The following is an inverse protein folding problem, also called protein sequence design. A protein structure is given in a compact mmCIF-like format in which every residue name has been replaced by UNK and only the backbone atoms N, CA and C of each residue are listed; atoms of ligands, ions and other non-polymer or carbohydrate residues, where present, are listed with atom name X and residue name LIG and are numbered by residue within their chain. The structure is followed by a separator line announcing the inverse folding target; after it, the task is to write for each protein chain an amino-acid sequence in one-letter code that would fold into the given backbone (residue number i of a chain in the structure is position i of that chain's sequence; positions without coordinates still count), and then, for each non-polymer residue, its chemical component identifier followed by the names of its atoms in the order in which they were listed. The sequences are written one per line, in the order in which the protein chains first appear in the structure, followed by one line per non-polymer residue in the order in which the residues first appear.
data_IF_896676218699
#
_entry.id   IF_896676218699
#
_cell.length_a   1.000
_cell.length_b   1.000
_cell.length_c   1.000
_cell.angle_alpha   90.00
_cell.angle_beta   90.00
_cell.angle_gamma   90.00
#
_symmetry.space_group_name_H-M   'P 1'
#
loop_
_entity.id
_entity.type
_entity.pdbx_description
1 polymer ?
#
# COMPACT_ATOMS: atom_id res chain seq x y z
N UNK A 1 14.96 4.20 -9.90
CA UNK A 1 13.68 4.52 -9.77
C UNK A 1 12.81 2.43 -10.07
N UNK A 2 11.95 2.31 -9.15
CA UNK A 2 11.17 1.20 -9.17
C UNK A 2 10.19 1.34 -10.55
N UNK A 3 9.62 0.63 -11.17
CA UNK A 3 8.23 0.72 -11.91
C UNK A 3 7.61 0.52 -10.77
N UNK A 4 6.14 1.07 -11.35
CA UNK A 4 4.71 0.93 -10.42
C UNK A 4 4.43 -0.45 -10.80
N UNK A 5 4.43 -1.21 -11.68
CA UNK A 5 4.20 -2.57 -11.42
C UNK A 5 4.84 -3.30 -10.74
N UNK A 6 6.76 -3.01 -11.04
CA UNK A 6 7.71 -3.62 -10.13
C UNK A 6 7.14 -3.55 -8.43
N UNK A 7 6.58 -2.48 -8.19
CA UNK A 7 6.63 -2.08 -6.77
C UNK A 7 5.14 -2.75 -6.07
N UNK A 8 4.08 -2.98 -7.40
CA UNK A 8 2.36 -3.35 -7.12
C UNK A 8 3.28 -4.81 -6.66
N UNK A 9 4.01 -5.37 -7.17
CA UNK A 9 4.04 -6.81 -7.78
C UNK A 9 4.96 -7.18 -6.20
N UNK A 10 5.94 -6.63 -5.96
CA UNK A 10 6.56 -6.46 -4.32
C UNK A 10 5.80 -6.82 -3.75
N UNK A 11 4.45 -5.40 -3.45
CA UNK A 11 3.75 -5.33 -2.32
C UNK A 11 3.02 -6.64 -2.43
N UNK A 12 2.55 -7.42 -3.21
CA UNK A 12 1.61 -8.31 -3.03
C UNK A 12 2.49 -9.53 -2.79
N UNK A 13 3.47 -9.66 -3.25
CA UNK A 13 4.18 -10.74 -2.54
C UNK A 13 4.24 -10.83 -1.12
N UNK A 14 4.58 -9.95 -0.44
CA UNK A 14 4.79 -9.31 0.76
C UNK A 14 3.30 -9.87 1.37
N UNK A 15 2.02 -9.24 1.11
CA UNK A 15 0.82 -9.24 1.80
C UNK A 15 0.51 -10.69 1.50
N UNK A 16 1.29 -11.86 0.93
CA UNK A 16 0.63 -13.29 0.84
C UNK A 16 0.77 -13.84 2.02
N UNK A 17 1.55 -13.95 2.84
CA UNK A 17 1.78 -14.71 3.97
C UNK A 17 2.19 -13.65 5.11
N UNK A 18 1.60 -11.91 4.82
CA UNK A 18 1.66 -11.78 5.89
C UNK A 18 0.83 -11.56 7.19
N UNK A 19 1.22 -11.69 8.48
CA UNK A 19 0.57 -11.79 9.54
C UNK A 19 0.14 -10.23 9.63
N UNK A 20 -0.77 -10.05 10.47
CA UNK A 20 -1.47 -8.44 10.83
C UNK A 20 -0.02 -7.28 10.62
N UNK A 21 0.74 -7.94 11.89
CA UNK A 21 1.99 -6.88 12.03
C UNK A 21 2.64 -6.58 10.36
N UNK A 22 2.81 -7.51 9.97
CA UNK A 22 3.82 -7.89 8.94
C UNK A 22 2.57 -6.88 7.90
N UNK A 23 2.00 -7.02 7.23
CA UNK A 23 0.33 -6.45 6.81
C UNK A 23 0.55 -5.14 6.84
N UNK A 24 0.19 -4.69 8.35
CA UNK A 24 0.46 -2.85 8.61
C UNK A 24 1.40 -2.28 7.91
N UNK A 25 2.89 -2.99 8.62
CA UNK A 25 4.28 -2.42 8.17
C UNK A 25 4.12 -2.24 6.56
N UNK A 26 3.83 -3.83 5.94
CA UNK A 26 4.15 -3.00 4.51
C UNK A 26 2.69 -2.06 3.74
N UNK A 27 1.43 -1.93 4.05
CA UNK A 27 0.83 -1.20 3.60
C UNK A 27 1.26 0.08 4.13
N UNK A 28 1.92 0.95 5.40
CA UNK A 28 2.41 2.21 5.65
C UNK A 28 3.66 2.11 4.27
N UNK A 29 4.24 1.05 4.90
CA UNK A 29 5.97 0.95 3.49
C UNK A 29 5.36 1.56 2.17
N UNK A 30 4.57 1.40 1.83
CA UNK A 30 3.77 0.86 0.06
C UNK A 30 3.43 2.13 0.01
N UNK A 31 2.77 2.50 0.82
CA UNK A 31 1.96 3.95 0.62
C UNK A 31 3.31 5.04 0.71
N UNK A 32 4.17 4.93 2.25
CA UNK A 32 5.21 6.19 1.73
C UNK A 32 6.43 6.19 0.25
N UNK A 33 6.29 4.59 0.13
CA UNK A 33 7.22 4.83 -1.00
C UNK A 33 6.45 5.05 -2.58
N UNK A 34 5.21 5.04 -2.56
CA UNK A 34 4.41 5.29 -3.94
C UNK A 34 4.35 6.57 -3.76
N UNK A 35 3.93 7.52 -2.84
CA UNK A 35 4.16 8.70 -2.49
C UNK A 35 4.85 9.70 -2.91
N UNK A 36 6.07 9.07 -2.13
CA UNK A 36 7.23 9.62 -2.33
C UNK A 36 7.86 9.69 -4.26
N UNK A 37 7.56 8.41 -4.68
CA UNK A 37 8.36 8.01 -6.07
C UNK A 37 7.36 8.90 -7.19
N UNK A 38 6.17 8.68 -6.49
CA UNK A 38 5.29 9.13 -7.44
C UNK A 38 4.27 10.25 -7.25
N UNK A 39 4.25 10.83 -6.11
CA UNK A 39 3.52 12.39 -5.71
C UNK A 39 2.17 12.21 -5.64
N UNK A 40 1.70 11.01 -5.76
CA UNK A 40 -0.21 11.18 -5.04
C UNK A 40 -0.55 9.59 -5.39
N UNK A 41 -1.49 9.47 -4.65
CA UNK A 41 -1.70 8.04 -4.25
C UNK A 41 -2.89 7.86 -5.29
N UNK A 42 -2.72 7.78 -6.46
CA UNK A 42 -3.85 7.68 -7.43
C UNK A 42 -3.43 6.44 -8.68
N UNK A 43 -4.35 6.05 -9.25
CA UNK A 43 -3.74 4.87 -10.64
C UNK A 43 -3.18 3.30 -9.74
N UNK A 44 -3.90 3.68 -8.50
CA UNK A 44 -3.60 2.02 -7.78
C UNK A 44 -4.33 0.74 -8.32
N UNK A 45 -3.91 -0.47 -8.32
CA UNK A 45 -5.03 -1.37 -8.65
C UNK A 45 -6.09 -0.88 -7.19
N UNK A 46 -7.25 -1.76 -7.55
CA UNK A 46 -8.23 -1.99 -6.78
C UNK A 46 -8.16 -2.73 -5.49
N UNK A 47 -7.60 -3.80 -5.27
CA UNK A 47 -7.01 -4.58 -4.23
C UNK A 47 -5.77 -3.86 -3.46
N UNK A 48 -4.81 -2.75 -3.77
CA UNK A 48 -4.02 -1.84 -3.23
C UNK A 48 -4.85 -0.64 -2.25
N UNK A 49 -5.43 -0.30 -3.34
CA UNK A 49 -6.50 0.75 -2.89
C UNK A 49 -7.63 0.28 -1.94
N UNK A 50 -8.17 -0.72 -1.70
CA UNK A 50 -8.79 -0.92 -0.71
C UNK A 50 -7.77 -1.30 0.73
N UNK A 51 -6.73 -1.42 0.81
CA UNK A 51 -5.68 -1.88 1.70
C UNK A 51 -5.25 -0.82 2.30
N UNK A 52 -5.37 0.20 1.71
CA UNK A 52 -4.91 1.79 2.16
C UNK A 52 -5.77 2.63 2.61
N UNK A 53 -7.05 2.23 2.35
CA UNK A 53 -8.14 2.50 2.55
C UNK A 53 -8.21 2.13 3.89
N UNK A 54 -8.61 0.90 4.16
CA UNK A 54 -8.70 0.41 4.84
C UNK A 54 -7.63 0.75 6.43
N UNK A 55 -6.62 0.60 5.92
CA UNK A 55 -5.61 1.10 7.06
C UNK A 55 -5.89 3.04 7.01
N UNK A 56 -6.75 3.67 6.45
CA UNK A 56 -6.92 5.23 6.20
C UNK A 56 -8.27 5.11 7.28
N UNK A 57 -8.84 3.96 7.57
CA UNK A 57 -10.18 4.36 8.77
C UNK A 57 -9.86 3.19 9.68
N UNK A 58 -8.82 2.60 10.07
CA UNK A 58 -8.11 2.64 11.55
C UNK A 58 -7.62 3.86 11.74
N UNK A 59 -6.72 4.68 11.32
CA UNK A 59 -6.44 6.13 11.91
C UNK A 59 -7.33 7.16 12.11
N UNK A 60 -8.77 6.87 11.45
CA UNK A 60 -9.76 8.10 11.29
C UNK A 60 -9.95 9.39 10.31
N UNK A 61 -8.83 8.79 9.13
CA UNK A 61 -8.90 9.51 8.51
C UNK A 61 -9.72 9.96 7.24
N UNK A 62 -10.75 8.93 7.48
CA UNK A 62 -11.90 8.97 6.44
C UNK A 62 -12.88 8.92 7.62
N UNK A 63 -14.20 9.38 6.98
CA UNK A 63 -15.39 9.49 8.32
C UNK A 63 -16.46 9.00 7.17
#
# INVERSE_FOLDING_TARGET
MMSKESLIESFRMEMKDADQQTYTASVDSFTNLWDYQYGYLENLPADIEDHITNRAWEFGMLE
#
